data_IF_811969697427
#
_entry.id   IF_811969697427
#
_cell.length_a   1.000
_cell.length_b   1.000
_cell.length_c   1.000
_cell.angle_alpha   90.00
_cell.angle_beta   90.00
_cell.angle_gamma   90.00
#
_symmetry.space_group_name_H-M   'P 1'
#
loop_
_entity.id
_entity.type
_entity.pdbx_description
1 polymer ?
#
# COMPACT_ATOMS: atom_id res chain seq x y z
N UNK A 1 70.21 44.76 20.00
CA UNK A 1 70.60 43.46 19.48
C UNK A 1 70.28 42.39 20.47
N UNK A 2 69.63 41.43 19.99
CA UNK A 2 69.39 39.60 20.66
C UNK A 2 68.39 39.82 21.83
N UNK A 3 67.08 39.06 21.88
CA UNK A 3 66.56 37.97 23.16
C UNK A 3 66.50 38.20 24.15
N UNK A 4 65.24 38.20 24.98
CA UNK A 4 64.63 36.76 25.62
C UNK A 4 63.07 37.12 26.67
N UNK A 5 62.57 36.53 26.42
CA UNK A 5 61.04 36.70 26.83
C UNK A 5 59.90 35.94 26.64
N UNK A 6 59.99 34.69 26.60
CA UNK A 6 58.80 33.41 27.22
C UNK A 6 57.17 34.53 27.34
N UNK A 7 56.61 33.97 26.55
CA UNK A 7 55.05 34.11 27.19
C UNK A 7 54.39 32.89 26.32
N UNK A 8 53.99 31.58 27.46
CA UNK A 8 53.52 30.27 27.54
C UNK A 8 52.07 30.79 26.71
N UNK A 9 51.41 29.80 25.93
CA UNK A 9 50.41 29.09 25.49
C UNK A 9 50.02 28.25 26.52
N UNK A 10 48.44 28.88 27.05
CA UNK A 10 47.76 27.98 27.79
C UNK A 10 46.84 27.25 26.63
N UNK A 11 47.28 25.93 26.42
CA UNK A 11 46.39 24.91 26.37
C UNK A 11 45.88 23.91 27.27
N UNK A 12 45.04 23.94 27.63
CA UNK A 12 44.36 22.72 28.83
C UNK A 12 43.58 21.70 27.68
N UNK A 13 43.52 20.37 28.59
CA UNK A 13 42.60 18.81 28.37
C UNK A 13 42.21 18.55 27.22
N UNK A 14 43.13 17.59 26.74
CA UNK A 14 43.00 16.02 26.13
C UNK A 14 41.80 15.77 26.89
N UNK A 15 40.31 15.51 25.91
CA UNK A 15 39.79 14.57 26.30
C UNK A 15 39.33 13.55 25.15
N UNK A 16 40.27 12.37 24.70
CA UNK A 16 40.12 11.67 23.80
C UNK A 16 38.70 11.17 23.60
N UNK A 17 37.90 10.98 22.71
CA UNK A 17 36.48 9.59 23.08
C UNK A 17 37.00 8.64 22.81
N UNK A 18 36.63 7.49 23.88
CA UNK A 18 36.92 6.14 24.38
C UNK A 18 36.47 5.21 22.56
N UNK A 19 37.12 4.64 22.32
CA UNK A 19 37.20 3.87 21.36
C UNK A 19 35.76 2.38 21.81
N UNK A 20 34.92 2.52 22.38
CA UNK A 20 33.28 1.95 22.62
C UNK A 20 32.30 3.02 21.97
N UNK A 21 32.37 4.15 21.78
CA UNK A 21 31.71 4.95 21.65
C UNK A 21 31.30 4.85 19.88
N UNK A 22 32.61 5.16 19.51
CA UNK A 22 32.47 4.98 17.88
C UNK A 22 31.52 3.77 17.10
N UNK A 23 32.24 2.61 18.23
CA UNK A 23 31.96 1.61 17.37
C UNK A 23 29.93 1.51 17.83
N UNK A 24 29.42 1.91 18.79
CA UNK A 24 28.16 2.02 19.02
C UNK A 24 27.46 2.88 18.04
N UNK A 25 27.90 4.15 18.06
CA UNK A 25 27.16 5.04 16.33
C UNK A 25 27.39 4.86 15.56
N UNK A 26 29.25 3.47 14.84
CA UNK A 26 28.91 2.68 13.60
C UNK A 26 27.82 1.91 13.53
N UNK A 27 27.03 0.90 14.29
CA UNK A 27 25.93 0.12 14.32
C UNK A 27 24.74 1.08 14.32
N UNK A 28 24.51 1.90 14.71
CA UNK A 28 23.25 2.55 14.69
C UNK A 28 23.31 3.04 13.33
N UNK A 29 23.98 4.00 12.95
CA UNK A 29 24.16 4.35 11.80
C UNK A 29 23.95 3.32 10.38
N UNK A 30 24.68 2.22 10.33
CA UNK A 30 24.34 1.23 9.76
C UNK A 30 22.75 0.39 9.98
N UNK A 31 22.41 0.49 10.59
CA UNK A 31 20.27 0.89 10.85
C UNK A 31 20.23 1.22 10.64
N UNK A 32 20.27 2.61 11.18
CA UNK A 32 19.34 3.69 10.02
C UNK A 32 19.54 3.67 8.39
N UNK A 33 20.66 3.45 8.35
CA UNK A 33 21.17 3.77 6.86
C UNK A 33 20.00 2.34 6.05
N UNK A 34 20.32 1.37 6.58
CA UNK A 34 19.11 -0.12 5.96
C UNK A 34 17.97 0.30 6.09
N UNK A 35 17.57 1.03 7.21
CA UNK A 35 15.85 1.36 6.86
C UNK A 35 15.57 2.19 5.77
N UNK A 36 16.25 3.63 5.87
CA UNK A 36 16.19 4.31 5.06
C UNK A 36 16.23 3.99 3.43
N UNK A 37 17.32 3.01 3.39
CA UNK A 37 17.37 2.37 1.45
C UNK A 37 16.47 1.29 1.28
N UNK A 38 15.74 0.48 2.76
CA UNK A 38 14.27 -0.19 2.42
C UNK A 38 13.20 0.52 2.45
N UNK A 39 13.19 1.79 2.95
CA UNK A 39 12.08 2.78 2.92
C UNK A 39 12.37 3.00 1.51
N UNK A 40 13.15 3.82 1.09
CA UNK A 40 13.45 4.53 -0.23
C UNK A 40 13.25 3.71 -1.50
N UNK A 41 13.52 1.87 -1.31
CA UNK A 41 13.20 0.91 -2.34
C UNK A 41 11.78 0.73 -2.61
N UNK A 42 10.78 0.61 -0.95
CA UNK A 42 9.46 0.89 -0.46
C UNK A 42 8.52 2.01 -1.87
N UNK A 43 9.51 3.13 -1.67
CA UNK A 43 8.47 4.35 -2.26
C UNK A 43 9.41 4.36 -3.49
N UNK A 44 10.16 3.73 -4.22
CA UNK A 44 10.41 3.71 -5.67
C UNK A 44 9.49 3.11 -6.32
N UNK A 45 9.08 1.66 -5.70
CA UNK A 45 8.38 0.76 -6.52
C UNK A 45 6.88 1.08 -6.21
N UNK A 46 6.40 1.99 -5.04
CA UNK A 46 4.94 2.46 -4.62
C UNK A 46 4.91 3.70 -6.21
N UNK A 47 5.93 4.49 -6.31
CA UNK A 47 5.40 5.59 -7.61
C UNK A 47 5.74 4.64 -8.58
N UNK A 48 6.87 4.01 -8.96
CA UNK A 48 6.75 3.52 -10.06
C UNK A 48 5.97 2.80 -10.90
N UNK A 49 4.46 1.55 -9.82
CA UNK A 49 3.91 1.26 -9.89
C UNK A 49 2.08 2.14 -9.59
N UNK A 50 2.47 3.43 -9.62
CA UNK A 50 1.32 4.08 -9.31
C UNK A 50 0.59 4.72 -10.35
N UNK A 51 1.74 5.19 -11.43
CA UNK A 51 1.29 5.91 -12.58
C UNK A 51 0.77 5.14 -13.86
N UNK A 52 0.76 3.66 -13.60
CA UNK A 52 0.28 2.48 -15.02
C UNK A 52 -0.98 1.87 -13.77
N UNK A 53 -2.02 2.20 -13.96
CA UNK A 53 -3.17 1.24 -13.79
C UNK A 53 -3.81 0.72 -14.65
N UNK A 54 -3.09 -0.23 -15.16
CA UNK A 54 -3.35 -1.58 -15.95
C UNK A 54 -5.12 -1.61 -15.75
N UNK A 55 -5.99 -1.44 -14.46
CA UNK A 55 -7.31 -2.10 -14.34
C UNK A 55 -8.26 -0.74 -13.94
N UNK A 56 -8.14 0.29 -14.47
CA UNK A 56 -8.89 2.05 -14.39
C UNK A 56 -9.85 1.59 -14.82
N UNK A 57 -10.70 0.68 -16.23
CA UNK A 57 -11.25 0.69 -16.67
C UNK A 57 -12.33 -0.24 -15.97
N UNK A 58 -11.77 -0.96 -15.33
CA UNK A 58 -12.74 -2.39 -14.05
C UNK A 58 -13.59 -1.97 -13.00
N UNK A 59 -13.17 -0.49 -12.71
CA UNK A 59 -13.74 0.07 -11.19
C UNK A 59 -13.71 1.78 -11.51
N UNK A 60 -14.84 1.82 -10.34
CA UNK A 60 -14.87 3.52 -10.35
C UNK A 60 -16.54 3.78 -10.02
N UNK A 61 -16.74 4.96 -9.72
CA UNK A 61 -18.24 5.46 -9.68
C UNK A 61 -18.61 5.03 -11.15
N UNK A 62 -19.84 4.66 -11.62
CA UNK A 62 -20.43 4.84 -12.46
C UNK A 62 -21.53 6.57 -12.68
N UNK A 63 -21.62 6.56 -14.07
CA UNK A 63 -22.37 7.96 -14.17
C UNK A 63 -24.06 7.27 -13.77
N UNK A 64 -24.69 8.36 -13.49
CA UNK A 64 -26.06 8.19 -12.88
C UNK A 64 -27.11 7.21 -14.25
N UNK A 65 -27.58 6.23 -13.62
CA UNK A 65 -28.08 5.28 -14.59
C UNK A 65 -29.54 6.16 -15.14
N UNK A 66 -29.67 6.62 -16.31
CA UNK A 66 -31.01 7.26 -16.82
C UNK A 66 -31.46 6.42 -17.96
N UNK A 67 -31.24 4.70 -18.15
CA UNK A 67 -31.79 4.32 -19.19
C UNK A 67 -31.43 4.96 -20.30
N UNK A 68 -30.19 5.23 -20.39
CA UNK A 68 -29.47 5.65 -22.14
C UNK A 68 -28.68 4.49 -22.94
N UNK A 69 -28.69 3.47 -22.20
CA UNK A 69 -27.86 2.05 -22.76
C UNK A 69 -28.91 1.13 -21.99
N UNK A 70 -29.34 0.38 -23.30
CA UNK A 70 -29.30 -1.04 -22.79
C UNK A 70 -28.34 -2.14 -22.93
N UNK A 71 -27.60 -2.15 -21.78
CA UNK A 71 -26.73 -3.17 -21.90
C UNK A 71 -27.30 -4.76 -21.69
N UNK A 72 -27.07 -5.66 -22.85
CA UNK A 72 -26.87 -7.53 -22.91
C UNK A 72 -26.90 -7.73 -21.76
N UNK A 73 -26.70 -7.92 -20.30
CA UNK A 73 -25.96 -8.24 -19.35
C UNK A 73 -27.20 -8.74 -18.02
N UNK A 74 -26.93 -10.22 -18.20
CA UNK A 74 -27.52 -10.62 -16.60
C UNK A 74 -27.09 -10.58 -15.65
N UNK A 75 -28.37 -10.09 -14.58
CA UNK A 75 -28.11 -9.98 -13.45
C UNK A 75 -28.00 -11.05 -12.67
N UNK A 76 -27.69 -11.76 -12.16
CA UNK A 76 -27.64 -12.92 -10.98
C UNK A 76 -27.94 -12.11 -9.95
N UNK A 77 -29.07 -12.60 -8.80
CA UNK A 77 -29.22 -12.51 -7.65
C UNK A 77 -28.31 -13.03 -7.01
N UNK A 78 -28.03 -13.03 -5.82
CA UNK A 78 -27.14 -13.29 -4.69
C UNK A 78 -27.73 -14.46 -4.55
N UNK A 79 -28.87 -14.73 -3.80
CA UNK A 79 -29.76 -15.93 -3.17
C UNK A 79 -29.26 -16.88 -4.57
N UNK A 80 -29.12 -16.59 -6.04
CA UNK A 80 -28.63 -18.12 -6.91
C UNK A 80 -27.36 -17.62 -6.91
N UNK A 81 -26.11 -17.81 -6.04
CA UNK A 81 -24.96 -18.03 -5.86
C UNK A 81 -24.94 -19.19 -5.01
N UNK A 82 -24.87 -20.60 -5.97
CA UNK A 82 -24.73 -21.96 -5.37
C UNK A 82 -23.66 -22.62 -5.93
N UNK A 83 -23.71 -23.27 -5.59
CA UNK A 83 -21.78 -24.32 -6.31
C UNK A 83 -22.16 -24.86 -7.81
N UNK A 84 -23.86 -25.07 -8.50
CA UNK A 84 -23.86 -24.64 -9.56
C UNK A 84 -23.83 -23.93 -10.30
N UNK A 85 -22.82 -22.50 -10.03
CA UNK A 85 -22.22 -21.55 -10.62
C UNK A 85 -21.30 -21.47 -10.34
N UNK A 86 -19.91 -22.45 -9.62
CA UNK A 86 -18.60 -22.39 -9.74
C UNK A 86 -17.98 -22.53 -10.88
N UNK A 87 -17.04 -21.53 -11.30
CA UNK A 87 -16.18 -21.25 -12.55
C UNK A 87 -17.35 -20.70 -13.33
N UNK A 88 -17.92 -19.81 -13.48
CA UNK A 88 -18.59 -18.79 -14.40
C UNK A 88 -18.50 -17.64 -14.39
N UNK A 89 -18.21 -17.31 -15.13
CA UNK A 89 -18.56 -15.36 -14.82
C UNK A 89 -19.59 -15.07 -14.93
N UNK A 90 -19.87 -13.50 -13.73
CA UNK A 90 -21.16 -13.71 -13.39
C UNK A 90 -21.39 -11.82 -13.34
N UNK A 91 -22.39 -11.24 -13.42
CA UNK A 91 -22.52 -9.32 -13.14
C UNK A 91 -23.98 -9.96 -11.89
N UNK A 92 -23.29 -9.37 -10.52
CA UNK A 92 -24.11 -8.97 -9.42
C UNK A 92 -23.99 -7.87 -8.78
N UNK A 93 -25.24 -7.53 -8.97
CA UNK A 93 -26.08 -6.25 -7.89
C UNK A 93 -25.90 -6.42 -7.00
N UNK A 94 -25.68 -5.82 -5.72
CA UNK A 94 -25.41 -5.96 -4.30
C UNK A 94 -25.01 -4.59 -3.46
N UNK A 95 -25.43 -4.64 -2.22
CA UNK A 95 -25.00 -3.82 -1.32
C UNK A 95 -23.67 -4.05 -0.49
N UNK A 96 -22.84 -3.27 -0.14
CA UNK A 96 -21.69 -3.28 0.19
C UNK A 96 -22.20 -3.41 1.85
N UNK A 97 -22.14 -4.83 2.68
CA UNK A 97 -22.77 -4.82 3.88
C UNK A 97 -21.36 -4.45 4.72
N UNK A 98 -20.08 -4.73 4.66
CA UNK A 98 -18.75 -4.51 5.40
C UNK A 98 -17.93 -4.47 4.23
N UNK A 99 -16.91 -3.90 4.32
CA UNK A 99 -15.55 -4.31 3.57
C UNK A 99 -14.33 -4.40 4.76
N UNK A 100 -13.20 -5.06 4.26
CA UNK A 100 -11.66 -5.10 4.68
C UNK A 100 -10.20 -5.28 3.57
N UNK A 101 -9.68 -4.59 3.89
CA UNK A 101 -8.38 -4.62 3.49
C UNK A 101 -7.49 -5.50 4.20
N UNK A 102 -6.44 -6.43 3.63
CA UNK A 102 -5.75 -7.07 4.40
C UNK A 102 -4.28 -7.13 2.93
N UNK A 103 -3.35 -6.04 2.97
CA UNK A 103 -2.79 -6.23 2.51
C UNK A 103 -3.04 -5.97 0.53
N UNK A 104 -2.74 -6.95 0.16
CA UNK A 104 -2.54 -6.85 -1.36
C UNK A 104 -4.38 -7.91 -1.56
N UNK A 105 -5.57 -7.79 -0.71
CA UNK A 105 -6.47 -8.41 -1.03
C UNK A 105 -7.31 -7.61 -0.74
N UNK A 106 -8.54 -7.19 -0.56
CA UNK A 106 -9.95 -6.77 -0.08
C UNK A 106 -11.18 -7.65 -0.56
N UNK A 107 -11.66 -8.14 1.02
CA UNK A 107 -12.81 -8.95 1.57
C UNK A 107 -14.27 -8.14 1.53
N UNK A 108 -14.68 -8.17 0.81
CA UNK A 108 -16.31 -7.47 0.97
C UNK A 108 -17.25 -8.43 1.17
N UNK A 109 -18.16 -8.27 2.01
CA UNK A 109 -19.29 -8.83 2.47
C UNK A 109 -20.50 -8.05 1.27
N UNK A 110 -20.89 -8.81 0.39
CA UNK A 110 -22.25 -8.13 -0.65
C UNK A 110 -23.40 -8.89 -0.37
N UNK A 111 -24.46 -7.98 -0.01
CA UNK A 111 -25.87 -8.01 0.31
C UNK A 111 -26.76 -8.12 -0.18
N UNK A 112 -27.81 -8.47 -0.52
CA UNK A 112 -28.98 -8.63 -1.27
C UNK A 112 -30.00 -8.86 -0.42
N UNK A 113 -30.94 -8.07 -0.19
CA UNK A 113 -31.80 -8.37 1.03
C UNK A 113 -31.50 -9.29 2.26
N UNK A 114 -32.11 -10.30 2.80
CA UNK A 114 -31.72 -11.27 3.35
C UNK A 114 -30.44 -11.98 3.12
N UNK A 115 -29.75 -12.06 1.86
CA UNK A 115 -28.80 -12.94 1.65
C UNK A 115 -27.50 -12.21 1.64
N UNK A 116 -26.60 -12.81 1.97
CA UNK A 116 -25.17 -11.99 2.31
C UNK A 116 -24.29 -13.60 1.19
N UNK A 117 -23.08 -12.82 0.37
CA UNK A 117 -22.12 -13.74 -0.16
C UNK A 117 -20.28 -12.84 0.02
N UNK A 118 -19.43 -13.87 0.37
CA UNK A 118 -18.11 -12.93 0.80
C UNK A 118 -17.95 -12.68 -0.49
N UNK A 119 -17.05 -11.61 -1.83
CA UNK A 119 -16.57 -11.43 -2.10
C UNK A 119 -15.22 -10.94 -2.35
N UNK A 120 -14.12 -11.18 -2.97
CA UNK A 120 -12.63 -11.06 -2.73
C UNK A 120 -11.92 -10.35 -3.99
N UNK A 121 -11.44 -9.07 -3.82
CA UNK A 121 -10.66 -8.39 -4.90
C UNK A 121 -8.89 -8.63 -4.87
N UNK A 122 -8.48 -9.17 -5.39
CA UNK A 122 -6.91 -9.53 -4.94
C UNK A 122 -6.26 -8.85 -5.91
N UNK A 123 -4.89 -8.50 -5.99
CA UNK A 123 -3.96 -7.78 -6.97
C UNK A 123 -3.51 -8.95 -7.67
N UNK A 124 -3.55 -8.58 -9.13
CA UNK A 124 -3.25 -10.12 -9.54
C UNK A 124 -3.56 -9.54 -11.71
N UNK A 125 -3.04 -10.61 -12.41
CA UNK A 125 -3.72 -9.92 -13.73
C UNK A 125 -4.90 -9.12 -13.98
N UNK A 126 -6.01 -9.26 -13.03
CA UNK A 126 -7.20 -8.54 -13.44
C UNK A 126 -7.68 -7.42 -12.37
N UNK A 127 -7.05 -7.12 -11.55
CA UNK A 127 -6.94 -5.85 -10.57
C UNK A 127 -5.50 -5.32 -10.19
N UNK A 128 -5.63 -3.95 -10.14
CA UNK A 128 -4.36 -3.39 -9.52
C UNK A 128 -4.58 -3.02 -8.03
N UNK A 129 -3.11 -2.74 -7.37
CA UNK A 129 -3.65 -1.99 -6.37
C UNK A 129 -4.12 -1.30 -5.90
N UNK A 130 -4.46 -0.35 -7.03
CA UNK A 130 -5.25 1.22 -7.12
C UNK A 130 -6.83 0.36 -6.74
N UNK A 131 -7.38 -0.88 -7.68
CA UNK A 131 -8.82 -1.38 -7.42
C UNK A 131 -8.88 -1.51 -6.23
N UNK A 132 -7.74 -2.61 -5.30
CA UNK A 132 -7.87 -2.73 -4.38
C UNK A 132 -8.02 -1.95 -2.94
N UNK A 133 -7.72 -0.81 -3.75
CA UNK A 133 -7.69 0.72 -2.53
C UNK A 133 -8.71 1.11 -2.74
N UNK A 134 -9.46 1.34 -4.15
CA UNK A 134 -11.00 1.43 -4.31
C UNK A 134 -11.64 1.10 -3.45
N UNK A 135 -11.86 -0.65 -3.98
CA UNK A 135 -12.65 -1.47 -3.46
C UNK A 135 -12.64 -1.39 -1.65
N UNK A 136 -11.52 -1.06 -0.68
CA UNK A 136 -11.27 -0.83 0.58
C UNK A 136 -12.10 0.57 0.80
N UNK A 137 -12.34 1.74 0.62
CA UNK A 137 -13.68 2.52 1.10
C UNK A 137 -14.40 2.47 1.03
#
# INVERSE_FOLDING_TARGET
MTKDGVQGVVEEADQAPSKKGLKKQQKEAEKAAKKAEKQAKLSADQQSTDDDDFAKDRYGVPPMVQSQQKLDRGLVRVHELTPEKAGQLIWVRARIHTSRAKGKQCFLVLRQQQFNVQALVAVGERASKQMVKFAAK
#
